data_IF_300158138188
#
_entry.id   IF_300158138188
#
_cell.length_a   1.000
_cell.length_b   1.000
_cell.length_c   1.000
_cell.angle_alpha   90.00
_cell.angle_beta   90.00
_cell.angle_gamma   90.00
#
_symmetry.space_group_name_H-M   'P 1'
#
loop_
_entity.id
_entity.type
_entity.pdbx_description
1 polymer ?
#
# COMPACT_ATOMS: atom_id res chain seq x y z
N UNK A 1 14.44 -6.88 -1.68
CA UNK A 1 14.70 -5.70 -2.16
C UNK A 1 14.70 -4.63 -1.26
N UNK A 2 15.87 -3.47 -1.21
CA UNK A 2 15.81 -1.98 -0.27
C UNK A 2 14.85 -1.43 -0.38
N UNK A 3 14.41 -0.71 0.42
CA UNK A 3 13.72 0.29 0.86
C UNK A 3 14.39 1.65 0.51
N UNK A 4 14.32 2.60 -1.15
CA UNK A 4 15.10 3.50 -1.36
C UNK A 4 14.48 4.71 -0.22
N UNK A 5 13.07 4.91 -0.75
CA UNK A 5 12.60 5.93 -0.17
C UNK A 5 11.24 5.18 0.51
N UNK A 6 10.66 6.09 1.35
CA UNK A 6 9.10 5.67 2.19
C UNK A 6 8.60 7.06 2.43
N UNK A 7 7.58 7.17 1.95
CA UNK A 7 6.45 8.00 2.47
C UNK A 7 5.35 7.75 2.76
N UNK A 8 4.57 8.17 4.30
CA UNK A 8 3.84 7.48 5.08
C UNK A 8 2.55 8.53 4.36
N UNK A 9 1.37 8.15 3.68
CA UNK A 9 0.27 8.78 3.11
C UNK A 9 -0.67 8.61 4.15
N UNK A 10 -1.06 8.03 4.74
CA UNK A 10 -1.78 7.75 5.74
C UNK A 10 -1.33 6.63 6.86
N UNK A 11 -2.27 7.25 8.16
CA UNK A 11 -1.87 6.56 9.13
C UNK A 11 -3.61 5.97 9.83
N UNK A 12 -4.53 5.20 9.98
CA UNK A 12 -5.95 5.04 10.33
C UNK A 12 -5.99 4.25 11.42
N UNK A 13 -5.87 3.62 12.29
CA UNK A 13 -5.91 2.27 13.09
C UNK A 13 -5.24 1.35 13.28
N UNK A 14 -3.90 1.73 12.85
CA UNK A 14 -2.61 1.11 12.90
C UNK A 14 -2.41 0.78 11.41
N UNK A 15 -3.38 0.56 10.29
CA UNK A 15 -3.43 0.86 9.23
C UNK A 15 -2.69 1.54 8.26
N UNK A 16 -1.41 1.47 7.90
CA UNK A 16 -0.70 2.23 7.24
C UNK A 16 -0.43 2.13 5.20
N UNK A 17 -1.12 3.93 4.68
CA UNK A 17 -0.43 3.47 3.95
C UNK A 17 0.13 4.27 3.04
N UNK A 18 1.20 3.93 2.08
CA UNK A 18 2.53 4.63 2.04
C UNK A 18 2.70 4.09 0.51
N UNK A 19 3.71 5.47 -0.14
CA UNK A 19 4.36 5.42 -1.36
C UNK A 19 5.63 4.85 -0.60
N UNK A 20 6.47 3.28 -1.42
CA UNK A 20 7.24 3.18 -1.55
C UNK A 20 8.24 3.00 -2.72
N UNK A 21 9.44 2.86 -2.64
CA UNK A 21 10.36 2.93 -3.64
C UNK A 21 11.26 1.81 -2.97
N UNK A 22 11.27 0.95 -4.30
CA UNK A 22 12.08 -0.58 -3.91
C UNK A 22 12.98 -0.52 -5.46
N UNK A 23 14.56 -0.14 -5.41
CA UNK A 23 15.25 -0.32 -6.33
C UNK A 23 14.88 0.54 -7.35
N UNK A 24 14.07 0.22 -8.09
CA UNK A 24 14.05 0.59 -9.78
C UNK A 24 12.11 1.04 -9.86
N UNK A 25 11.87 0.68 -9.10
CA UNK A 25 10.39 -0.15 -8.49
C UNK A 25 9.23 1.18 -7.39
N UNK A 26 8.32 1.59 -8.39
CA UNK A 26 7.45 2.70 -6.70
C UNK A 26 6.08 1.76 -7.13
N UNK A 27 5.84 1.27 -5.41
CA UNK A 27 4.85 1.13 -5.11
C UNK A 27 4.04 1.58 -4.22
N UNK A 28 2.50 1.46 -4.32
CA UNK A 28 1.74 1.90 -2.84
C UNK A 28 1.77 0.68 -2.35
N UNK A 29 2.09 0.65 -0.72
CA UNK A 29 1.45 -0.37 0.11
C UNK A 29 0.59 0.11 0.91
N UNK A 30 -0.36 -0.52 0.69
CA UNK A 30 -1.53 -0.36 1.95
C UNK A 30 -1.43 -1.86 2.54
N UNK A 31 -1.39 -1.41 4.47
CA UNK A 31 -1.53 -2.68 5.00
C UNK A 31 -3.34 -3.44 5.21
N UNK A 32 -2.93 -4.91 4.90
CA UNK A 32 -4.43 -5.22 4.95
C UNK A 32 -4.37 -6.42 6.80
N UNK A 33 -3.58 -6.72 6.82
CA UNK A 33 -3.69 -7.61 8.07
C UNK A 33 -2.94 -6.91 8.89
N UNK A 34 -3.05 -6.55 10.79
CA UNK A 34 -1.65 -6.67 11.31
C UNK A 34 -2.37 -7.90 12.55
N UNK A 35 -0.97 -8.65 13.10
CA UNK A 35 -1.38 -9.09 14.34
C UNK A 35 -0.35 -8.39 15.27
N UNK A 36 -1.20 -8.03 16.14
CA UNK A 36 -1.50 -7.65 17.58
C UNK A 36 -0.29 -8.19 18.26
N UNK A 37 -0.52 -9.55 18.19
CA UNK A 37 0.59 -10.12 19.33
C UNK A 37 2.16 -9.77 18.64
N UNK A 38 2.37 -10.25 17.35
CA UNK A 38 3.86 -10.22 16.95
C UNK A 38 3.98 -8.94 16.34
N UNK A 39 3.27 -7.51 16.15
CA UNK A 39 3.56 -6.56 15.71
C UNK A 39 3.65 -6.75 14.10
N UNK A 40 3.42 -8.20 13.50
CA UNK A 40 3.74 -8.54 11.94
C UNK A 40 2.21 -7.63 10.68
N UNK A 41 2.98 -7.23 9.91
CA UNK A 41 1.64 -6.52 9.13
C UNK A 41 1.78 -7.62 7.48
N UNK A 42 0.75 -7.52 7.32
CA UNK A 42 0.75 -8.01 5.23
C UNK A 42 0.00 -6.54 4.83
N UNK A 43 1.03 -5.98 4.20
CA UNK A 43 0.65 -5.00 3.32
C UNK A 43 -0.04 -6.04 1.91
N UNK A 44 -0.26 -5.24 0.93
CA UNK A 44 -0.99 -5.27 -0.48
C UNK A 44 -0.45 -4.53 -1.01
N UNK A 45 0.62 -4.74 -1.59
CA UNK A 45 1.29 -3.79 -2.43
C UNK A 45 1.40 -3.72 -4.17
N UNK A 46 0.90 -2.26 -4.86
CA UNK A 46 0.50 -2.55 -5.93
C UNK A 46 1.63 -1.30 -6.22
N UNK A 47 2.38 -1.88 -7.33
CA UNK A 47 3.25 -1.56 -8.66
C UNK A 47 3.01 -0.58 -9.75
N UNK A 48 3.25 1.00 -9.41
CA UNK A 48 2.58 1.83 -10.28
C UNK A 48 3.33 2.56 -11.18
N UNK A 49 2.58 2.50 -12.78
CA UNK A 49 3.85 3.46 -13.44
C UNK A 49 4.00 4.99 -13.32
N UNK A 50 5.35 5.48 -13.97
CA UNK A 50 6.07 6.53 -13.70
C UNK A 50 5.19 7.58 -13.95
N UNK A 51 3.87 7.77 -14.55
CA UNK A 51 2.92 8.61 -14.56
C UNK A 51 1.94 8.60 -13.27
N UNK A 52 1.54 7.76 -13.06
CA UNK A 52 1.11 7.58 -11.84
C UNK A 52 1.97 8.09 -10.46
N UNK A 53 3.08 7.81 -10.50
CA UNK A 53 3.97 7.44 -10.02
C UNK A 53 4.18 9.55 -9.04
N UNK A 54 4.38 9.97 -10.54
CA UNK A 54 4.60 11.50 -10.50
C UNK A 54 3.66 12.29 -10.40
N UNK A 55 2.22 11.92 -10.30
CA UNK A 55 0.90 12.22 -9.81
C UNK A 55 0.85 11.96 -8.52
N UNK A 56 1.02 11.35 -7.74
CA UNK A 56 1.18 10.97 -6.03
C UNK A 56 2.14 11.59 -5.89
N UNK A 57 3.47 11.86 -5.99
CA UNK A 57 4.65 12.74 -5.94
C UNK A 57 4.51 14.21 -5.69
N UNK A 58 3.06 14.47 -6.52
CA UNK A 58 3.12 16.24 -6.47
C UNK A 58 1.98 15.76 -5.50
N UNK A 59 0.39 15.38 -5.14
CA UNK A 59 0.02 15.30 -4.36
C UNK A 59 1.09 14.87 -2.83
N UNK A 60 2.03 14.58 -2.27
CA UNK A 60 2.56 14.61 -1.65
C UNK A 60 3.32 15.36 -0.79
N UNK A 61 3.87 16.27 -1.82
CA UNK A 61 4.53 17.71 -1.38
C UNK A 61 3.64 18.85 -1.49
N UNK A 62 2.11 18.73 -1.65
CA UNK A 62 1.48 19.80 -1.27
C UNK A 62 1.12 19.49 0.25
N UNK A 63 1.61 18.35 1.22
CA UNK A 63 1.60 18.38 3.00
C UNK A 63 0.05 17.77 2.89
N UNK A 64 -1.13 18.72 2.63
CA UNK A 64 -2.69 18.34 3.14
C UNK A 64 -3.10 18.07 1.69
N UNK A 65 -3.62 17.07 2.36
CA UNK A 65 -4.51 16.16 1.11
C UNK A 65 -6.19 16.78 0.64
N UNK A 66 -6.66 16.90 0.21
CA UNK A 66 -7.88 17.07 -0.39
C UNK A 66 -9.17 16.08 -1.01
N UNK A 67 -10.39 15.69 -0.85
CA UNK A 67 -10.87 14.87 -1.12
C UNK A 67 -10.75 14.73 -2.81
N UNK A 68 -10.62 15.81 -3.51
CA UNK A 68 -9.67 15.29 -4.85
C UNK A 68 -8.51 14.66 -4.87
N UNK A 69 -7.44 15.00 -3.59
CA UNK A 69 -6.63 13.93 -3.70
C UNK A 69 -6.42 12.72 -3.24
N UNK A 70 -7.45 12.50 -2.67
CA UNK A 70 -8.17 11.25 -2.03
C UNK A 70 -8.16 10.46 -3.67
N UNK A 71 -9.22 11.39 -4.15
CA UNK A 71 -9.90 10.28 -4.99
C UNK A 71 -9.17 9.93 -6.27
N UNK A 72 -8.12 10.68 -6.50
CA UNK A 72 -6.95 10.60 -7.66
C UNK A 72 -5.71 9.25 -6.88
N UNK A 73 -5.82 9.45 -5.93
CA UNK A 73 -5.14 8.06 -5.56
C UNK A 73 -5.42 6.96 -5.23
N UNK A 74 -6.87 7.03 -5.30
CA UNK A 74 -8.41 5.88 -5.50
C UNK A 74 -8.30 5.54 -6.72
N UNK A 75 -8.39 6.32 -8.07
CA UNK A 75 -8.37 5.93 -9.20
C UNK A 75 -6.65 5.42 -9.40
N UNK A 76 -5.55 6.07 -9.20
CA UNK A 76 -4.22 5.49 -9.31
C UNK A 76 -4.26 4.07 -8.96
N UNK A 77 -4.79 3.63 -7.51
CA UNK A 77 -4.82 2.07 -6.92
C UNK A 77 -5.73 1.42 -7.83
N UNK A 78 -6.49 1.81 -8.64
CA UNK A 78 -7.74 1.19 -9.13
C UNK A 78 -7.24 0.47 -10.83
N UNK A 79 -6.68 1.81 -11.55
CA UNK A 79 -5.54 1.25 -12.82
C UNK A 79 -4.64 0.17 -12.54
N UNK A 80 -4.36 0.07 -11.08
CA UNK A 80 -3.21 -0.57 -11.50
C UNK A 80 -3.14 -1.47 -10.92
N UNK A 81 -4.59 -1.80 -10.06
CA UNK A 81 -5.00 -3.04 -9.51
C UNK A 81 -5.00 -4.41 -10.52
N UNK A 82 -4.31 -4.56 -10.80
CA UNK A 82 -4.42 -6.06 -11.87
C UNK A 82 -2.69 -7.01 -11.79
N UNK A 83 -3.51 -8.27 -11.89
CA UNK A 83 -2.85 -9.43 -11.83
C UNK A 83 -1.55 -9.23 -11.73
N UNK A 84 -0.77 -8.32 -12.52
CA UNK A 84 0.33 -8.69 -12.87
C UNK A 84 1.46 -7.43 -11.89
N UNK A 85 0.74 -6.90 -11.25
CA UNK A 85 0.90 -5.40 -10.57
C UNK A 85 0.85 -5.68 -9.26
N UNK A 86 0.46 -6.49 -8.64
CA UNK A 86 0.00 -6.81 -7.24
C UNK A 86 0.49 -7.89 -6.27
N UNK A 87 1.15 -7.68 -5.40
CA UNK A 87 2.01 -8.10 -4.59
C UNK A 87 1.65 -7.91 -3.72
N UNK A 88 1.89 -9.00 -2.18
CA UNK A 88 2.05 -9.36 -0.85
C UNK A 88 3.29 -9.07 -0.47
N UNK A 89 3.42 -7.96 0.78
CA UNK A 89 4.89 -8.26 1.58
C UNK A 89 4.06 -8.56 3.03
N UNK A 90 5.01 -8.54 3.82
CA UNK A 90 5.00 -9.74 5.15
C UNK A 90 6.44 -8.89 6.08
N UNK A 91 5.95 -8.02 6.74
CA UNK A 91 6.83 -7.56 7.37
C UNK A 91 6.19 -6.51 8.84
N UNK A 92 7.44 -6.47 10.11
CA UNK A 92 6.95 -5.98 11.33
C UNK A 92 6.92 -4.55 10.47
N UNK A 93 8.08 -3.82 9.88
CA UNK A 93 7.97 -2.28 10.10
C UNK A 93 8.73 -1.78 9.01
N UNK A 94 7.99 -0.72 8.12
CA UNK A 94 8.40 -0.42 6.78
C UNK A 94 9.78 0.69 7.58
N UNK A 95 10.54 0.75 6.39
CA UNK A 95 12.26 1.84 7.39
C UNK A 95 12.72 1.92 6.03
N UNK A 96 13.54 2.76 5.77
CA UNK A 96 14.65 3.02 4.67
C UNK A 96 15.69 2.17 5.24
N UNK A 97 16.09 1.28 4.03
CA UNK A 97 16.82 0.26 3.96
C UNK A 97 17.30 -0.78 4.53
N UNK A 98 15.58 -1.03 4.99
CA UNK A 98 14.98 -2.10 5.35
C UNK A 98 14.63 -3.59 4.51
N UNK A 99 15.26 -4.82 4.29
CA UNK A 99 14.72 -5.48 3.20
C UNK A 99 13.55 -5.66 3.21
N UNK A 100 12.54 -5.81 2.20
CA UNK A 100 11.31 -6.26 1.63
C UNK A 100 11.52 -6.96 0.77
N UNK A 101 10.62 -8.45 0.91
CA UNK A 101 9.86 -9.32 0.36
C UNK A 101 8.78 -9.18 -0.33
N UNK A 102 8.83 -8.95 -1.75
CA UNK A 102 7.66 -9.20 -2.52
C UNK A 102 7.25 -10.72 -3.06
N UNK A 103 6.42 -11.01 -2.79
CA UNK A 103 5.19 -11.89 -3.38
C UNK A 103 4.26 -11.94 -4.41
N UNK A 104 3.82 -12.54 -5.21
CA UNK A 104 2.85 -11.93 -6.38
C UNK A 104 1.84 -12.47 -5.77
N UNK A 105 1.04 -11.51 -6.01
CA UNK A 105 -0.37 -12.66 -5.53
C UNK A 105 -1.32 -13.12 -6.49
N UNK A 106 -2.34 -13.82 -6.16
CA UNK A 106 -2.77 -14.72 -6.89
C UNK A 106 -3.76 -14.12 -7.77
N UNK A 107 -4.78 -14.29 -8.52
CA UNK A 107 -6.25 -13.77 -8.94
C UNK A 107 -7.12 -13.49 -8.07
N UNK A 108 -7.42 -14.23 -7.18
CA UNK A 108 -8.02 -14.69 -5.88
C UNK A 108 -7.64 -13.96 -4.95
N UNK A 109 -6.52 -13.08 -4.79
CA UNK A 109 -5.86 -12.35 -3.91
C UNK A 109 -6.69 -11.10 -4.04
N UNK A 110 -7.08 -10.29 -5.06
CA UNK A 110 -7.21 -9.14 -6.08
C UNK A 110 -8.42 -8.43 -5.37
N UNK A 111 -8.33 -7.79 -4.39
CA UNK A 111 -9.43 -6.95 -3.34
C UNK A 111 -9.63 -5.63 -4.13
N UNK A 112 -10.59 -5.09 -4.05
CA UNK A 112 -10.79 -3.35 -4.26
C UNK A 112 -10.61 -2.46 -2.57
N UNK A 113 -9.49 -1.60 -3.10
CA UNK A 113 -9.85 -0.99 -2.13
C UNK A 113 -9.70 0.71 -2.38
N UNK A 114 -10.38 1.61 -1.95
CA UNK A 114 -10.66 2.58 -2.29
C UNK A 114 -10.21 4.24 -0.60
N UNK A 115 -9.15 4.31 -1.39
CA UNK A 115 -9.16 5.83 -0.42
C UNK A 115 -9.58 6.55 -0.10
N UNK A 116 -9.94 7.38 1.20
CA UNK A 116 -9.89 6.97 2.47
C UNK A 116 -10.32 5.79 3.06
N UNK A 117 -11.48 5.50 2.95
CA UNK A 117 -13.14 4.82 3.19
C UNK A 117 -12.71 3.19 3.88
N UNK A 118 -11.79 3.44 2.96
CA UNK A 118 -11.38 1.28 2.69
C UNK A 118 -9.94 1.10 3.11
N UNK A 119 -9.27 1.85 4.10
CA UNK A 119 -8.41 1.27 4.79
C UNK A 119 -9.06 0.47 5.92
N UNK A 120 -10.42 0.94 5.99
CA UNK A 120 -11.14 0.05 7.02
C UNK A 120 -11.65 -2.07 6.51
N UNK A 121 -11.67 -2.08 5.36
CA UNK A 121 -12.39 -3.15 5.05
C UNK A 121 -11.21 -4.75 4.77
N UNK A 122 -10.56 -4.97 5.72
CA UNK A 122 -10.05 -6.05 5.87
C UNK A 122 -10.72 -6.84 6.91
N UNK A 123 -11.72 -5.96 7.99
CA UNK A 123 -12.31 -7.18 8.72
C UNK A 123 -13.66 -7.70 7.94
N UNK A 124 -12.84 -8.93 6.94
CA UNK A 124 -13.77 -9.97 6.72
C UNK A 124 -13.08 -11.23 7.65
N UNK A 125 -13.49 -11.43 8.79
CA UNK A 125 -12.95 -12.28 10.23
C UNK A 125 -13.76 -14.02 9.69
N UNK A 126 -12.47 -14.67 9.82
CA UNK A 126 -12.85 -15.90 10.45
C UNK A 126 -12.15 -16.14 11.35
N UNK A 127 -13.06 -16.72 12.58
CA UNK A 127 -12.58 -16.45 13.48
C UNK A 127 -10.72 -18.32 13.85
N UNK A 128 -9.38 -17.56 14.34
CA UNK A 128 -8.85 -18.67 14.93
C UNK A 128 -8.89 -18.60 16.24
N UNK A 129 -9.23 -19.63 17.20
CA UNK A 129 -9.48 -19.74 18.73
C UNK A 129 -8.34 -19.25 19.14
#
# INVERSE_FOLDING_TARGET
MIIAELHILDWYDDILTSLVSLENDTYIFNCIQKNFVSGEKIYYCIKIDENSCKQIRSIIKKGNFTDKDWNIMSQTFEKNNKNNHVFLSKTKSLAVGSEIVLNKANSSDIIQIKFPSDISVLYTGIGYQ
#
